data_IF_962721997612
#
_entry.id   IF_962721997612
#
_cell.length_a   1.000
_cell.length_b   1.000
_cell.length_c   1.000
_cell.angle_alpha   90.00
_cell.angle_beta   90.00
_cell.angle_gamma   90.00
#
_symmetry.space_group_name_H-M   'P 1'
#
loop_
_entity.id
_entity.type
_entity.pdbx_description
1 polymer ?
#
# COMPACT_ATOMS: atom_id res chain seq x y z
N UNK A 1 -47.39 59.88 -19.12
CA UNK A 1 -48.01 58.87 -17.62
C UNK A 1 -47.58 57.51 -18.22
N UNK A 2 -46.47 57.19 -17.53
CA UNK A 2 -46.05 55.67 -18.01
C UNK A 2 -45.81 55.17 -17.05
N UNK A 3 -46.44 54.28 -16.72
CA UNK A 3 -46.31 53.42 -14.85
C UNK A 3 -45.18 52.42 -15.46
N UNK A 4 -44.17 52.13 -14.94
CA UNK A 4 -42.68 51.18 -15.25
C UNK A 4 -43.19 50.24 -14.17
N UNK A 5 -44.20 49.09 -13.84
CA UNK A 5 -43.91 47.81 -13.57
C UNK A 5 -42.47 47.24 -13.41
N UNK A 6 -41.63 47.42 -11.79
CA UNK A 6 -40.32 46.75 -11.59
C UNK A 6 -41.00 45.03 -11.42
N UNK A 7 -40.87 43.99 -11.90
CA UNK A 7 -40.63 42.92 -11.47
C UNK A 7 -39.48 42.24 -10.67
N UNK A 8 -39.26 42.13 -9.61
CA UNK A 8 -37.88 41.88 -9.12
C UNK A 8 -38.29 40.15 -9.23
N UNK A 9 -37.54 39.66 -9.81
CA UNK A 9 -36.98 38.21 -10.15
C UNK A 9 -36.56 37.66 -8.80
N UNK A 10 -37.11 37.56 -7.68
CA UNK A 10 -36.21 36.88 -6.80
C UNK A 10 -35.52 35.34 -7.50
N UNK A 11 -34.11 35.41 -7.67
CA UNK A 11 -33.47 34.22 -7.96
C UNK A 11 -32.67 33.02 -6.48
N UNK A 12 -34.22 32.88 -6.49
CA UNK A 12 -33.86 31.64 -5.40
C UNK A 12 -32.63 30.40 -5.70
N UNK A 13 -31.53 30.69 -5.04
CA UNK A 13 -30.08 29.71 -5.98
C UNK A 13 -30.04 28.70 -4.66
N UNK A 14 -30.87 27.70 -5.04
CA UNK A 14 -31.21 26.19 -3.58
C UNK A 14 -29.64 25.68 -4.24
N UNK A 15 -28.69 25.82 -3.05
CA UNK A 15 -28.13 25.89 -2.73
C UNK A 15 -27.93 23.86 -2.21
N UNK A 16 -28.05 23.34 -3.22
CA UNK A 16 -27.35 21.49 -3.15
C UNK A 16 -26.72 21.47 -2.16
N UNK A 17 -26.41 21.88 -1.13
CA UNK A 17 -25.43 20.81 -0.68
C UNK A 17 -24.82 19.21 -0.32
N UNK A 18 -24.10 18.97 -2.10
CA UNK A 18 -23.96 17.70 -2.19
C UNK A 18 -22.72 17.06 -1.00
N UNK A 19 -23.85 16.42 -0.05
CA UNK A 19 -22.74 15.36 1.09
C UNK A 19 -21.43 14.85 0.07
N UNK A 20 -20.69 15.42 0.43
CA UNK A 20 -19.52 14.82 0.32
C UNK A 20 -19.19 13.84 1.16
N UNK A 21 -19.55 12.32 0.97
CA UNK A 21 -19.77 11.15 1.88
C UNK A 21 -17.97 11.52 2.06
N UNK A 22 -17.44 11.09 2.86
CA UNK A 22 -15.98 10.78 3.00
C UNK A 22 -15.92 9.40 2.20
N UNK A 23 -15.43 9.64 1.18
CA UNK A 23 -14.47 8.67 0.45
C UNK A 23 -13.82 8.00 1.61
N UNK A 24 -13.70 7.32 2.29
CA UNK A 24 -13.03 6.34 3.68
C UNK A 24 -12.13 5.37 2.62
N UNK A 25 -10.97 6.42 2.17
CA UNK A 25 -10.12 5.53 2.02
C UNK A 25 -9.59 4.52 3.10
N UNK A 26 -9.90 3.43 2.29
CA UNK A 26 -9.24 2.06 3.47
C UNK A 26 -8.49 1.91 3.94
N UNK A 27 -7.86 2.60 5.19
CA UNK A 27 -6.91 2.78 5.66
C UNK A 27 -6.34 1.03 6.67
N UNK A 28 -4.92 0.38 6.19
CA UNK A 28 -4.51 -0.11 7.19
C UNK A 28 -5.31 -0.27 8.22
N UNK A 29 -5.51 -1.07 9.48
CA UNK A 29 -5.96 -0.82 10.90
C UNK A 29 -4.60 -0.46 11.71
N UNK A 30 -5.00 1.11 12.42
CA UNK A 30 -3.93 1.69 13.22
C UNK A 30 -2.99 0.40 13.96
N UNK A 31 -3.02 -0.95 14.20
CA UNK A 31 -2.43 -1.75 14.83
C UNK A 31 -1.43 -2.39 13.57
N UNK A 32 -2.03 -2.14 12.22
CA UNK A 32 -1.12 -2.54 10.94
C UNK A 32 0.33 -1.78 10.91
N UNK A 33 -0.79 -0.38 10.88
CA UNK A 33 0.48 0.91 10.60
C UNK A 33 1.37 0.85 11.47
N UNK A 34 0.84 0.87 13.41
CA UNK A 34 1.97 0.77 13.97
C UNK A 34 3.18 -0.39 14.15
N UNK A 35 2.76 -1.46 13.74
CA UNK A 35 3.47 -2.58 13.38
C UNK A 35 4.53 -2.39 12.04
N UNK A 36 3.94 -1.84 10.91
CA UNK A 36 4.57 -1.52 10.19
C UNK A 36 5.57 -0.49 10.00
N UNK A 37 5.56 0.83 10.73
CA UNK A 37 5.92 1.41 11.31
C UNK A 37 7.60 0.86 12.37
N UNK A 38 6.91 0.22 13.46
CA UNK A 38 8.06 -0.37 13.83
C UNK A 38 8.86 -1.56 13.91
N UNK A 39 8.56 -1.89 12.69
CA UNK A 39 9.10 -3.09 11.74
C UNK A 39 11.03 -2.99 11.87
N UNK A 40 11.51 -3.65 11.91
CA UNK A 40 13.03 -3.21 11.57
C UNK A 40 13.66 -4.24 10.76
N UNK A 41 13.96 -3.61 9.46
CA UNK A 41 14.57 -3.76 7.84
C UNK A 41 15.94 -4.41 8.75
N UNK A 42 16.02 -5.46 8.35
CA UNK A 42 17.53 -6.70 8.27
C UNK A 42 17.95 -7.30 7.33
N UNK A 43 19.44 -7.37 6.74
CA UNK A 43 19.61 -8.22 6.07
C UNK A 43 19.72 -9.56 5.79
N UNK A 44 19.21 -10.04 7.33
CA UNK A 44 18.38 -11.39 7.47
C UNK A 44 17.21 -11.52 7.09
N UNK A 45 16.02 -10.55 7.41
CA UNK A 45 14.56 -10.16 6.60
C UNK A 45 14.63 -9.89 5.20
N UNK A 46 15.55 -9.30 4.28
CA UNK A 46 15.88 -9.38 3.54
C UNK A 46 16.23 -10.60 2.59
N UNK A 47 17.43 -11.42 3.02
CA UNK A 47 17.57 -12.58 2.91
C UNK A 47 16.49 -13.85 2.31
N UNK A 48 15.30 -13.69 3.48
CA UNK A 48 14.13 -14.38 3.36
C UNK A 48 13.31 -13.93 2.25
N UNK A 49 13.29 -12.77 2.39
CA UNK A 49 12.17 -12.05 1.78
C UNK A 49 12.58 -12.24 -0.30
N UNK A 50 13.65 -12.36 -0.14
CA UNK A 50 14.38 -12.22 -1.98
C UNK A 50 13.93 -13.88 -2.10
N UNK A 51 14.51 -15.00 -1.03
CA UNK A 51 13.64 -15.86 -1.40
C UNK A 51 12.38 -16.36 -1.91
N UNK A 52 11.41 -15.63 -0.89
CA UNK A 52 10.10 -15.73 -0.98
C UNK A 52 10.02 -15.13 -2.46
N UNK A 53 10.16 -14.46 -2.87
CA UNK A 53 9.62 -13.56 -4.42
C UNK A 53 10.09 -14.78 -5.66
N UNK A 54 11.61 -15.21 -4.91
CA UNK A 54 11.85 -16.03 -6.14
C UNK A 54 10.55 -17.75 -6.22
N UNK A 55 10.35 -17.22 -5.09
CA UNK A 55 9.47 -19.07 -5.28
C UNK A 55 7.85 -19.00 -5.06
N UNK A 56 7.80 -17.56 -5.26
CA UNK A 56 6.11 -17.00 -5.31
C UNK A 56 6.34 -16.65 -6.52
N UNK A 57 7.38 -16.22 -7.86
CA UNK A 57 7.18 -15.95 -9.12
C UNK A 57 6.45 -16.48 -10.12
N UNK A 58 6.50 -18.28 -9.85
CA UNK A 58 5.43 -18.49 -10.70
C UNK A 58 4.05 -18.80 -10.19
N UNK A 59 3.52 -18.10 -9.02
CA UNK A 59 2.06 -17.96 -8.42
C UNK A 59 1.67 -16.67 -8.61
N UNK A 60 2.23 -15.85 -9.12
CA UNK A 60 2.43 -14.04 -8.72
C UNK A 60 0.99 -13.69 -9.65
N UNK A 61 0.47 -14.81 -10.98
CA UNK A 61 -0.97 -14.29 -11.61
C UNK A 61 -1.64 -14.95 -10.65
N UNK A 62 -1.74 -16.36 -9.47
CA UNK A 62 -2.78 -16.04 -9.08
C UNK A 62 -3.15 -15.72 -7.41
N UNK A 63 -2.00 -14.44 -7.44
CA UNK A 63 -1.87 -13.78 -5.81
C UNK A 63 -3.33 -12.85 -6.20
N UNK A 64 -3.82 -12.43 -5.06
CA UNK A 64 -4.71 -11.42 -4.92
C UNK A 64 -4.24 -10.66 -5.36
N UNK A 65 -5.08 -9.56 -5.86
CA UNK A 65 -4.82 -8.21 -6.97
C UNK A 65 -5.34 -7.24 -6.15
N UNK A 66 -4.53 -6.23 -6.15
CA UNK A 66 -5.15 -4.76 -5.49
C UNK A 66 -6.99 -4.37 -6.11
N UNK A 67 -6.56 -4.65 -7.60
CA UNK A 67 -8.49 -5.12 -8.13
C UNK A 67 -9.14 -5.34 -7.55
N UNK A 68 -8.93 -6.56 -6.82
CA UNK A 68 -10.06 -7.21 -6.18
C UNK A 68 -10.15 -6.92 -4.83
N UNK A 69 -10.04 -5.84 -4.31
CA UNK A 69 -10.81 -5.47 -3.10
C UNK A 69 -11.93 -5.28 -2.54
N UNK A 70 -12.53 -6.59 -2.11
CA UNK A 70 -13.94 -6.48 -1.01
C UNK A 70 -13.52 -4.96 0.24
N UNK A 71 -13.98 -4.25 0.48
CA UNK A 71 -14.22 -3.60 1.59
C UNK A 71 -13.70 -4.17 3.09
N UNK A 72 -13.48 -5.29 2.85
CA UNK A 72 -13.37 -5.80 4.55
C UNK A 72 -12.19 -6.19 5.11
N UNK A 73 -11.20 -6.45 3.81
CA UNK A 73 -10.19 -7.13 3.71
C UNK A 73 -8.25 -6.51 3.49
N UNK A 74 -8.41 -5.01 4.25
CA UNK A 74 -7.22 -4.42 4.42
C UNK A 74 -6.54 -4.29 5.68
N UNK A 75 -6.89 -5.48 6.26
CA UNK A 75 -5.96 -5.73 7.50
C UNK A 75 -4.31 -7.18 7.11
N UNK A 76 -3.25 -6.69 7.20
CA UNK A 76 -2.20 -7.81 7.02
C UNK A 76 -2.61 -9.29 7.14
N UNK A 77 -3.64 -9.03 8.61
CA UNK A 77 -4.22 -10.55 8.78
C UNK A 77 -5.04 -11.17 7.57
N UNK A 78 -6.09 -10.24 6.93
CA UNK A 78 -7.07 -10.35 6.15
C UNK A 78 -5.99 -10.58 4.79
N UNK A 79 -4.94 -10.18 4.49
CA UNK A 79 -4.44 -10.24 3.40
C UNK A 79 -3.28 -11.26 3.43
N UNK A 80 -2.85 -11.92 4.58
CA UNK A 80 -1.97 -13.05 4.82
C UNK A 80 -3.34 -14.05 4.88
N UNK A 81 -4.18 -14.21 4.80
CA UNK A 81 -5.15 -14.99 4.74
C UNK A 81 -5.69 -15.08 3.57
N UNK A 82 -6.10 -14.86 2.70
CA UNK A 82 -6.27 -14.77 1.18
C UNK A 82 -4.89 -15.35 0.44
N UNK A 83 -4.08 -14.93 0.81
CA UNK A 83 -2.62 -15.34 0.09
C UNK A 83 -2.43 -16.84 0.56
N UNK A 84 -2.85 -17.38 2.08
CA UNK A 84 -2.49 -18.60 2.35
C UNK A 84 -3.78 -19.55 1.54
N UNK A 85 -4.39 -19.02 0.90
CA UNK A 85 -5.77 -19.60 0.69
C UNK A 85 -5.23 -19.67 -0.92
N UNK A 86 -4.45 -19.16 -1.74
CA UNK A 86 -3.72 -19.62 -3.31
C UNK A 86 -3.22 -20.96 -2.82
N UNK A 87 -3.13 -21.82 -3.71
CA UNK A 87 -2.71 -23.04 -3.37
C UNK A 87 -0.96 -22.93 -4.12
N UNK A 88 -0.29 -23.41 -3.11
CA UNK A 88 1.49 -23.40 -3.29
C UNK A 88 2.03 -22.27 -2.88
N UNK A 89 0.79 -20.78 -2.38
CA UNK A 89 1.75 -19.98 -1.39
C UNK A 89 2.28 -20.04 -0.54
N UNK A 90 1.71 -20.68 0.84
CA UNK A 90 2.11 -21.20 1.89
C UNK A 90 3.45 -22.08 2.05
N UNK A 91 3.38 -22.88 1.01
CA UNK A 91 4.51 -23.60 1.19
C UNK A 91 5.68 -23.31 0.35
N UNK A 92 5.85 -22.18 -0.04
CA UNK A 92 6.75 -21.38 -1.11
C UNK A 92 7.20 -20.35 0.27
N UNK A 93 6.24 -20.24 0.90
CA UNK A 93 6.75 -18.92 1.76
C UNK A 93 7.85 -19.82 2.97
N UNK A 94 6.89 -20.81 3.40
CA UNK A 94 7.35 -21.61 4.37
C UNK A 94 9.34 -22.32 4.11
N UNK A 95 9.01 -22.44 2.47
CA UNK A 95 10.13 -22.67 2.28
C UNK A 95 11.15 -21.69 2.05
N UNK A 96 10.62 -20.81 2.35
CA UNK A 96 11.60 -19.13 2.28
C UNK A 96 12.26 -18.98 3.66
N UNK A 97 11.07 -19.52 4.38
CA UNK A 97 11.66 -19.41 5.89
C UNK A 97 10.43 -18.03 6.78
N UNK A 98 9.26 -18.11 5.53
CA UNK A 98 8.65 -17.03 5.84
C UNK A 98 6.94 -17.26 6.41
N UNK A 99 6.35 -17.18 7.01
CA UNK A 99 4.75 -16.72 6.85
C UNK A 99 3.91 -15.59 5.92
N UNK A 100 3.26 -15.80 5.46
CA UNK A 100 2.30 -14.46 4.66
C UNK A 100 2.31 -13.41 5.15
N UNK A 101 2.17 -13.41 6.59
CA UNK A 101 2.55 -11.74 7.00
C UNK A 101 3.70 -11.55 7.55
N UNK A 102 4.10 -12.07 7.24
CA UNK A 102 5.76 -11.63 7.54
C UNK A 102 6.44 -11.07 6.10
N UNK A 103 6.00 -11.58 5.22
CA UNK A 103 6.22 -11.16 3.78
C UNK A 103 5.40 -9.94 3.41
N UNK A 104 4.29 -9.73 3.96
CA UNK A 104 3.52 -8.74 3.69
C UNK A 104 3.91 -7.16 4.60
N UNK A 105 4.45 -8.08 5.79
CA UNK A 105 4.66 -7.04 6.94
C UNK A 105 6.09 -6.24 6.54
N UNK A 106 7.46 -7.16 5.62
CA UNK A 106 8.34 -6.82 5.03
C UNK A 106 8.13 -5.86 3.97
N UNK A 107 7.23 -6.21 2.67
CA UNK A 107 6.61 -5.41 1.68
C UNK A 107 6.37 -4.20 2.17
N UNK A 108 5.12 -3.77 2.52
CA UNK A 108 4.97 -2.55 3.52
C UNK A 108 6.22 -1.85 4.20
N UNK A 109 6.64 -2.30 4.97
CA UNK A 109 7.80 -1.73 5.69
C UNK A 109 8.91 -1.23 4.28
N UNK A 110 9.24 -1.86 3.78
CA UNK A 110 10.25 -1.43 2.94
C UNK A 110 9.13 -0.11 1.93
N UNK A 111 7.87 -0.44 1.67
CA UNK A 111 7.47 0.46 0.49
C UNK A 111 7.04 1.60 1.27
N UNK A 112 6.99 2.15 2.56
CA UNK A 112 6.90 3.00 3.33
C UNK A 112 8.22 3.63 3.55
N UNK A 113 9.11 2.85 3.62
CA UNK A 113 10.56 3.30 3.74
C UNK A 113 11.39 3.87 2.67
N UNK A 114 11.02 3.16 1.06
CA UNK A 114 11.29 3.94 0.06
C UNK A 114 10.44 5.15 -0.24
N UNK A 115 9.26 5.07 0.04
CA UNK A 115 8.10 6.79 0.10
C UNK A 115 9.22 7.24 0.93
N UNK A 116 9.52 7.27 2.14
CA UNK A 116 10.31 8.13 3.17
C UNK A 116 11.78 8.57 2.53
N UNK A 117 12.41 7.70 1.82
CA UNK A 117 13.54 7.94 1.46
C UNK A 117 13.41 8.70 0.10
N UNK A 118 12.63 8.89 -0.68
CA UNK A 118 12.43 9.97 -1.92
C UNK A 118 11.47 10.77 -1.15
N UNK A 119 10.82 11.22 -0.11
CA UNK A 119 10.40 12.23 0.46
C UNK A 119 11.23 13.29 1.13
N UNK A 120 12.75 12.51 1.86
CA UNK A 120 13.84 13.29 1.84
C UNK A 120 14.60 14.24 1.31
N UNK A 121 13.80 13.05 -0.32
CA UNK A 121 14.93 14.10 -1.22
C UNK A 121 14.81 15.28 -2.03
N UNK A 122 13.35 15.67 -1.45
CA UNK A 122 12.76 16.47 -1.67
C UNK A 122 12.95 17.63 -1.47
N UNK A 123 12.72 18.73 -1.62
CA UNK A 123 12.91 20.37 -0.89
C UNK A 123 12.36 20.71 0.01
N UNK A 124 13.27 20.54 1.40
CA UNK A 124 12.27 21.05 2.93
C UNK A 124 11.66 19.60 2.61
N UNK A 125 11.85 18.48 2.26
CA UNK A 125 11.42 17.18 3.00
C UNK A 125 11.79 16.82 4.31
N UNK A 126 10.54 15.94 4.84
CA UNK A 126 10.89 15.66 6.06
C UNK A 126 10.69 13.91 6.48
N UNK A 127 11.01 13.63 7.26
CA UNK A 127 11.05 12.25 7.68
C UNK A 127 9.69 11.90 8.25
N UNK A 128 8.63 11.18 7.48
CA UNK A 128 7.10 10.96 8.12
C UNK A 128 7.06 10.32 9.36
N UNK A 129 6.35 10.83 10.83
CA UNK A 129 5.94 10.14 11.88
C UNK A 129 6.00 8.89 11.86
N UNK A 130 6.66 8.26 13.04
CA UNK A 130 6.80 6.86 12.82
C UNK A 130 7.69 6.05 12.09
N UNK A 131 8.64 6.46 11.00
CA UNK A 131 9.27 6.21 10.27
C UNK A 131 10.69 6.40 11.00
N UNK A 132 11.55 5.14 10.64
CA UNK A 132 12.81 4.80 11.23
C UNK A 132 14.23 5.31 10.80
N UNK A 133 14.99 6.48 10.89
CA UNK A 133 15.98 6.63 9.95
C UNK A 133 17.42 5.35 9.53
N UNK A 134 17.34 4.51 10.27
CA UNK A 134 17.74 3.60 10.28
C UNK A 134 17.57 2.08 8.72
N UNK A 135 15.64 2.36 9.08
CA UNK A 135 15.01 1.74 8.19
C UNK A 135 15.07 2.01 6.75
N UNK A 136 15.19 3.74 6.49
CA UNK A 136 15.44 4.78 5.33
C UNK A 136 16.57 4.65 4.85
N UNK A 137 17.82 4.27 5.85
CA UNK A 137 19.65 4.01 5.57
C UNK A 137 19.43 2.40 5.18
N UNK A 138 18.68 1.79 5.46
CA UNK A 138 18.88 0.23 4.95
C UNK A 138 17.97 0.17 3.15
N UNK A 139 16.83 0.69 3.20
CA UNK A 139 16.55 0.90 2.13
C UNK A 139 17.24 1.33 0.71
N UNK A 140 17.90 2.42 1.21
CA UNK A 140 18.95 3.01 0.13
C UNK A 140 20.32 2.33 -0.01
N UNK A 141 20.43 1.36 1.29
CA UNK A 141 21.52 0.57 0.94
C UNK A 141 21.37 -0.23 0.21
N UNK A 142 20.43 -1.03 -0.11
CA UNK A 142 19.95 -2.36 -0.84
C UNK A 142 18.68 -1.85 -1.91
N UNK A 143 18.67 -0.63 -2.49
CA UNK A 143 17.91 0.45 -3.42
C UNK A 143 17.93 -0.76 -4.64
N UNK A 144 19.12 -1.27 -5.19
CA UNK A 144 19.32 -1.70 -6.48
C UNK A 144 19.22 -3.04 -6.82
N UNK A 145 18.93 -3.40 -5.41
CA UNK A 145 18.79 -5.12 -5.41
C UNK A 145 17.06 -5.06 -5.04
N UNK A 146 16.41 -4.28 -4.63
CA UNK A 146 14.89 -4.44 -4.29
C UNK A 146 14.30 -3.99 -5.07
N UNK A 147 15.05 -2.94 -5.94
CA UNK A 147 14.61 -2.37 -7.71
C UNK A 147 14.21 -3.56 -8.51
N UNK A 148 15.31 -5.43 -8.45
CA UNK A 148 15.20 -6.12 -9.75
C UNK A 148 14.15 -6.73 -8.89
N UNK A 149 14.14 -6.82 -7.77
CA UNK A 149 12.83 -7.81 -6.85
C UNK A 149 11.37 -7.31 -7.10
N UNK A 150 11.51 -5.62 -6.93
CA UNK A 150 10.24 -5.00 -7.34
C UNK A 150 9.55 -5.96 -9.45
N UNK A 151 11.13 -5.92 -9.80
CA UNK A 151 10.43 -6.41 -11.29
C UNK A 151 9.79 -7.63 -11.05
N UNK A 152 10.48 -8.42 -10.24
CA UNK A 152 10.05 -10.00 -10.57
C UNK A 152 8.46 -10.07 -9.86
N UNK A 153 7.86 -8.98 -9.05
CA UNK A 153 6.85 -9.28 -8.38
C UNK A 153 5.80 -7.97 -9.13
N UNK A 154 6.03 -7.35 -10.52
CA UNK A 154 5.08 -6.61 -11.09
C UNK A 154 4.10 -7.42 -11.54
N UNK A 155 2.58 -6.92 -11.19
CA UNK A 155 1.43 -7.34 -11.68
C UNK A 155 0.89 -7.26 -12.34
N UNK A 156 0.47 -8.02 -13.33
CA UNK A 156 -0.40 -6.94 -14.77
C UNK A 156 -1.12 -5.85 -14.37
N UNK A 157 -1.43 -4.56 -15.19
CA UNK A 157 -1.79 -3.29 -15.02
C UNK A 157 -3.76 -4.28 -14.67
N UNK A 158 -4.36 -4.03 -13.65
CA UNK A 158 -5.91 -4.32 -13.63
C UNK A 158 -6.50 -3.48 -14.83
N UNK A 159 -6.20 -2.57 -15.92
CA UNK A 159 -6.57 -1.80 -16.84
C UNK A 159 -7.04 -3.38 -18.22
N UNK A 160 -5.97 -4.34 -17.64
CA UNK A 160 -6.02 -5.21 -19.39
C UNK A 160 -6.80 -6.09 -19.01
N UNK A 161 -7.97 -6.54 -17.47
CA UNK A 161 -8.97 -7.25 -17.46
C UNK A 161 -10.20 -7.36 -17.98
#
# INVERSE_FOLDING_TARGET
MFNTFQTTLAVTVAFALALLAPVVAQSLTDRDTNEIAGYALTDAALAKYTKAVHKLQPLMEQLPQDCDQDEGSQSLDGTAARMDGVPGVKAALKAAGMTSREYLLFSWSLFQNGMAAWALEQPGGKLPPGVKMANVNFYRKHEAELKKLGELTKQADCDNR
#
